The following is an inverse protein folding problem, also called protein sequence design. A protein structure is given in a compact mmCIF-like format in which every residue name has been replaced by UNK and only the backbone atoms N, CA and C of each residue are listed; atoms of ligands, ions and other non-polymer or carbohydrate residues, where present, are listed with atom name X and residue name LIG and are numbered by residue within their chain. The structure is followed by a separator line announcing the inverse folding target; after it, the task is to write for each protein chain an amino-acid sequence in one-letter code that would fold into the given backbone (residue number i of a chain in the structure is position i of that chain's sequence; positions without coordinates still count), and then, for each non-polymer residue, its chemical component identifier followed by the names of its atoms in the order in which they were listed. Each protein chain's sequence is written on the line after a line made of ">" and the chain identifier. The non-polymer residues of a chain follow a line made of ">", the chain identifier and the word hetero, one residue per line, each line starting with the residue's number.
data_IF_358819100755
#
_entry.id   IF_358819100755
#
_cell.length_a   1.000
_cell.length_b   1.000
_cell.length_c   1.000
_cell.angle_alpha   90.00
_cell.angle_beta   90.00
_cell.angle_gamma   90.00
#
_symmetry.space_group_name_H-M   'P 1'
#
loop_
_entity.id
_entity.type
_entity.pdbx_description
1 polymer ?
#
# COMPACT_ATOMS: atom_id res chain seq x y z
N UNK A 1 18.31 -29.99 30.98
CA UNK A 1 17.88 -31.35 29.98
C UNK A 1 16.38 -31.21 29.15
N UNK A 2 15.31 -30.87 29.75
CA UNK A 2 13.76 -30.65 29.06
C UNK A 2 14.04 -29.11 28.40
N UNK A 3 14.86 -28.09 28.80
CA UNK A 3 15.11 -26.90 28.11
C UNK A 3 15.85 -26.99 26.85
N UNK A 4 16.95 -27.66 26.68
CA UNK A 4 17.80 -27.79 25.03
C UNK A 4 16.96 -28.33 24.33
N UNK A 5 16.21 -29.75 25.12
CA UNK A 5 15.92 -30.32 23.71
C UNK A 5 14.49 -29.97 23.21
N UNK A 6 13.50 -29.23 24.07
CA UNK A 6 12.65 -27.80 23.47
C UNK A 6 13.44 -26.68 23.14
N UNK A 7 14.26 -26.63 22.69
CA UNK A 7 14.98 -25.43 21.90
C UNK A 7 16.04 -26.26 20.86
N UNK A 8 16.18 -27.16 20.87
CA UNK A 8 16.34 -28.02 19.57
C UNK A 8 15.29 -28.54 18.73
N UNK A 9 14.40 -29.00 19.26
CA UNK A 9 13.00 -28.77 18.48
C UNK A 9 12.52 -27.87 17.66
N UNK A 10 12.54 -26.74 18.11
CA UNK A 10 11.98 -25.44 17.33
C UNK A 10 13.06 -24.95 16.50
N UNK A 11 14.52 -24.93 17.04
CA UNK A 11 15.27 -24.69 15.60
C UNK A 11 14.93 -26.16 14.15
N UNK A 12 14.83 -27.09 14.24
CA UNK A 12 14.43 -27.52 13.53
C UNK A 12 13.47 -27.45 12.95
N UNK A 13 12.36 -27.50 12.99
CA UNK A 13 11.14 -26.69 12.86
C UNK A 13 11.23 -25.48 11.85
N UNK A 14 12.09 -24.43 12.37
CA UNK A 14 12.73 -23.63 11.34
C UNK A 14 13.56 -23.89 10.36
N UNK A 15 14.67 -24.93 10.56
CA UNK A 15 14.90 -25.47 9.25
C UNK A 15 14.40 -26.07 8.06
N UNK A 16 13.20 -26.80 8.21
CA UNK A 16 12.53 -27.79 7.82
C UNK A 16 11.32 -26.51 7.08
N UNK A 17 11.12 -25.51 7.64
CA UNK A 17 10.03 -24.55 7.37
C UNK A 17 10.94 -23.35 6.14
N UNK A 18 12.34 -23.29 6.34
CA UNK A 18 13.41 -22.46 5.62
C UNK A 18 13.09 -23.09 4.44
N UNK A 19 13.62 -24.66 4.31
CA UNK A 19 14.27 -25.83 2.98
C UNK A 19 12.71 -25.12 2.40
N UNK A 20 11.45 -25.59 2.72
CA UNK A 20 10.02 -25.65 2.58
C UNK A 20 9.64 -24.34 1.73
N UNK A 21 10.17 -23.46 2.03
CA UNK A 21 10.11 -22.04 1.81
C UNK A 21 10.72 -21.68 0.31
N UNK A 22 11.80 -22.12 0.27
CA UNK A 22 13.11 -21.90 -0.65
C UNK A 22 12.68 -23.21 -2.13
N UNK A 23 12.07 -24.13 -1.79
CA UNK A 23 11.69 -24.81 -2.48
C UNK A 23 10.41 -24.51 -3.29
N UNK A 24 10.24 -23.98 -2.55
CA UNK A 24 7.86 -23.63 -3.17
C UNK A 24 8.58 -22.24 -3.83
N UNK A 25 9.55 -21.63 -3.21
CA UNK A 25 10.26 -20.19 -3.98
C UNK A 25 11.03 -20.42 -5.25
N UNK A 26 11.23 -21.61 -5.84
CA UNK A 26 12.31 -21.89 -7.15
C UNK A 26 11.81 -21.61 -8.06
N UNK A 27 10.95 -21.72 -8.52
CA UNK A 27 10.41 -20.84 -9.43
C UNK A 27 10.55 -19.89 -9.76
N UNK A 28 10.18 -19.10 -8.84
CA UNK A 28 10.22 -17.37 -8.86
C UNK A 28 11.66 -16.79 -8.53
N UNK A 29 12.42 -17.54 -8.99
CA UNK A 29 13.83 -16.82 -7.86
C UNK A 29 14.74 -16.25 -8.74
N UNK A 30 15.31 -15.10 -8.45
CA UNK A 30 16.08 -14.05 -9.43
C UNK A 30 17.40 -13.97 -8.46
N UNK A 31 18.50 -13.58 -9.15
CA UNK A 31 20.03 -13.34 -8.53
C UNK A 31 19.62 -12.01 -7.60
N UNK A 32 18.60 -11.20 -7.19
CA UNK A 32 18.34 -10.20 -6.46
C UNK A 32 17.79 -10.80 -4.98
N UNK A 33 17.17 -11.72 -4.61
CA UNK A 33 16.76 -12.87 -3.59
C UNK A 33 18.21 -12.85 -2.83
N UNK A 34 18.85 -13.85 -3.52
CA UNK A 34 20.36 -14.23 -2.65
C UNK A 34 21.02 -13.27 -2.19
N UNK A 35 20.76 -11.94 -1.98
CA UNK A 35 22.11 -11.16 -1.38
C UNK A 35 21.10 -10.40 -0.26
N UNK A 36 19.72 -10.43 -0.02
CA UNK A 36 18.90 -10.17 0.96
C UNK A 36 19.11 -11.13 2.33
N UNK A 37 19.49 -12.16 1.69
CA UNK A 37 19.08 -13.72 2.88
C UNK A 37 20.45 -13.93 3.46
N UNK A 38 21.46 -13.91 2.95
CA UNK A 38 22.59 -13.85 3.93
C UNK A 38 22.88 -13.61 5.20
N UNK A 39 21.92 -11.99 5.42
CA UNK A 39 22.72 -11.33 6.84
C UNK A 39 21.42 -11.85 8.07
N UNK A 40 20.64 -12.42 7.36
CA UNK A 40 19.08 -13.02 8.49
C UNK A 40 19.49 -14.06 9.35
N UNK A 41 18.25 -13.86 10.72
CA UNK A 41 18.40 -14.98 11.42
C UNK A 41 17.29 -15.75 10.59
N UNK A 42 17.41 -16.94 11.13
CA UNK A 42 16.39 -17.85 10.01
C UNK A 42 14.91 -17.81 10.46
N UNK A 43 14.66 -17.05 11.35
CA UNK A 43 12.76 -17.15 12.15
C UNK A 43 12.95 -16.02 11.06
N UNK A 44 13.98 -15.12 10.85
CA UNK A 44 13.53 -13.59 9.93
C UNK A 44 13.55 -13.76 8.56
N UNK A 45 14.49 -14.84 8.42
CA UNK A 45 13.91 -15.55 6.58
C UNK A 45 13.26 -16.09 6.50
N UNK A 46 12.99 -16.80 7.77
CA UNK A 46 11.45 -17.83 7.41
C UNK A 46 10.09 -16.49 7.20
N UNK A 47 10.20 -15.54 7.60
CA UNK A 47 9.70 -14.27 7.63
C UNK A 47 8.87 -13.50 6.21
N UNK A 48 10.44 -13.29 5.82
CA UNK A 48 10.75 -12.73 4.50
C UNK A 48 10.50 -13.62 3.39
N UNK A 49 10.77 -15.06 3.22
CA UNK A 49 10.24 -15.79 2.35
C UNK A 49 8.99 -16.22 2.47
N UNK A 50 8.61 -16.52 3.16
CA UNK A 50 6.75 -16.75 3.60
C UNK A 50 5.99 -15.46 2.56
N UNK A 51 6.41 -14.07 2.84
CA UNK A 51 6.26 -12.34 2.59
C UNK A 51 6.51 -12.75 1.46
N UNK A 52 7.36 -13.44 0.98
CA UNK A 52 7.35 -12.94 -0.76
C UNK A 52 6.86 -14.21 -1.94
N UNK A 53 6.66 -15.45 -1.09
CA UNK A 53 5.93 -16.48 -1.50
C UNK A 53 4.35 -15.96 -1.33
N UNK A 54 4.02 -15.95 -0.34
CA UNK A 54 2.83 -14.72 -0.69
C UNK A 54 2.17 -13.97 -1.67
N UNK A 55 3.47 -13.05 -1.57
CA UNK A 55 3.27 -11.69 -2.98
C UNK A 55 3.01 -12.61 -3.99
N UNK A 56 3.73 -13.69 -4.39
CA UNK A 56 3.65 -14.22 -5.92
C UNK A 56 2.40 -14.87 -6.00
N UNK A 57 2.41 -15.77 -5.38
CA UNK A 57 0.73 -16.34 -5.33
C UNK A 57 -0.57 -15.64 -5.14
N UNK A 58 -0.70 -14.21 -4.40
CA UNK A 58 -1.16 -13.21 -4.76
C UNK A 58 -2.36 -13.20 -5.74
N UNK A 59 -3.01 -13.12 -6.04
CA UNK A 59 -3.72 -12.87 -7.04
C UNK A 59 -4.20 -11.60 -7.88
N UNK A 60 -3.96 -10.89 -8.80
CA UNK A 60 -3.87 -9.56 -9.54
C UNK A 60 -5.48 -9.62 -9.35
N UNK A 61 -6.05 -8.85 -9.22
CA UNK A 61 -7.96 -8.24 -9.37
C UNK A 61 -7.87 -7.15 -8.43
N UNK A 62 -8.85 -6.05 -9.88
CA UNK A 62 -9.60 -5.13 -9.45
C UNK A 62 -9.59 -4.73 -7.78
N UNK A 63 -9.47 -3.93 -7.15
CA UNK A 63 -9.30 -3.16 -6.03
C UNK A 63 -11.14 -3.57 -5.52
N UNK A 64 -11.93 -3.13 -6.74
CA UNK A 64 -13.15 -3.26 -6.18
C UNK A 64 -13.92 -5.03 -5.98
N UNK A 65 -12.85 -5.71 -6.50
CA UNK A 65 -13.37 -7.36 -6.03
C UNK A 65 -12.83 -7.84 -5.27
N UNK A 66 -11.70 -6.95 -4.11
CA UNK A 66 -11.98 -7.78 -3.09
C UNK A 66 -12.28 -7.38 -2.09
N UNK A 67 -13.77 -7.11 -2.35
CA UNK A 67 -14.80 -7.10 -1.02
C UNK A 67 -15.65 -7.72 -1.45
N UNK A 68 -16.84 -8.63 -0.26
CA UNK A 68 -17.70 -9.49 -0.98
C UNK A 68 -18.77 -8.59 0.01
N UNK A 69 -20.00 -7.97 -0.57
CA UNK A 69 -20.20 -8.16 -2.18
C UNK A 69 -18.88 -7.36 -2.68
N UNK A 70 -18.83 -7.50 -4.19
CA UNK A 70 -17.83 -6.71 -4.84
C UNK A 70 -18.33 -4.69 -4.74
N UNK A 71 -17.22 -4.26 -4.66
CA UNK A 71 -17.84 -2.82 -4.29
C UNK A 71 -17.68 -1.82 -5.72
N UNK A 72 -19.53 -1.75 -5.91
CA UNK A 72 -19.62 -0.56 -6.60
C UNK A 72 -20.14 0.73 -6.38
N UNK A 73 -19.20 1.55 -6.63
CA UNK A 73 -19.93 3.05 -6.57
C UNK A 73 -21.02 3.58 -7.78
N UNK A 74 -21.64 4.30 -7.23
CA UNK A 74 -22.62 5.10 -8.32
C UNK A 74 -21.60 6.12 -9.26
N UNK A 75 -21.55 6.89 -10.54
CA UNK A 75 -21.14 7.28 -11.04
C UNK A 75 -21.15 8.88 -10.33
N UNK A 76 -19.86 9.87 -10.29
CA UNK A 76 -20.32 11.09 -9.16
C UNK A 76 -21.23 11.72 -10.06
N UNK A 77 -21.26 12.07 -11.59
CA UNK A 77 -22.48 12.98 -11.82
C UNK A 77 -23.63 12.78 -11.65
N UNK A 78 -23.98 11.41 -11.18
CA UNK A 78 -25.21 10.81 -10.62
C UNK A 78 -25.78 11.25 -8.81
N UNK A 79 -25.01 11.90 -8.53
CA UNK A 79 -24.63 11.92 -7.23
C UNK A 79 -24.72 13.96 -6.91
N UNK A 80 -25.75 14.23 -5.90
CA UNK A 80 -25.51 15.29 -5.50
C UNK A 80 -24.47 15.26 -4.33
N UNK A 81 -23.88 16.55 -3.96
CA UNK A 81 -22.88 16.60 -3.33
C UNK A 81 -22.75 16.30 -1.70
N UNK A 82 -23.95 16.58 -0.95
CA UNK A 82 -24.43 16.02 0.10
C UNK A 82 -24.41 14.73 0.10
N UNK A 83 -24.96 14.00 -0.85
CA UNK A 83 -24.83 12.44 -0.69
C UNK A 83 -23.52 11.67 -0.84
N UNK A 84 -23.33 12.77 -2.03
CA UNK A 84 -21.47 11.76 -2.60
C UNK A 84 -20.18 12.47 -1.17
N UNK A 85 -20.43 13.30 -0.31
CA UNK A 85 -19.25 13.52 0.80
C UNK A 85 -19.97 12.20 1.88
N UNK A 86 -21.32 11.90 1.83
CA UNK A 86 -21.50 10.85 3.03
C UNK A 86 -21.19 9.25 2.37
N UNK A 87 -21.66 8.95 1.22
CA UNK A 87 -20.81 7.97 0.66
C UNK A 87 -19.00 8.08 0.81
N UNK A 88 -18.55 9.16 0.26
CA UNK A 88 -17.11 8.85 0.22
C UNK A 88 -16.69 8.61 1.49
N UNK A 89 -16.98 8.96 2.68
CA UNK A 89 -16.76 8.86 3.79
C UNK A 89 -16.42 7.33 4.52
N UNK A 90 -18.15 6.67 3.36
CA UNK A 90 -18.30 4.86 3.73
C UNK A 90 -17.02 4.26 3.13
N UNK A 91 -17.27 5.12 1.76
CA UNK A 91 -16.10 4.20 0.99
C UNK A 91 -14.81 4.06 1.30
N UNK A 92 -14.11 5.15 1.82
CA UNK A 92 -13.07 5.19 2.68
C UNK A 92 -13.29 4.51 3.69
N UNK A 93 -13.65 4.32 4.68
CA UNK A 93 -13.58 3.34 5.74
C UNK A 93 -13.97 1.83 5.10
N UNK A 94 -14.15 1.86 4.13
CA UNK A 94 -14.44 0.29 3.22
C UNK A 94 -12.79 0.05 2.78
N UNK A 95 -12.36 0.85 1.94
CA UNK A 95 -11.35 0.83 1.78
C UNK A 95 -9.58 0.48 2.80
N UNK A 96 -10.14 1.29 4.18
CA UNK A 96 -9.34 0.96 5.39
C UNK A 96 -9.50 -0.66 5.80
N UNK A 97 -10.87 -0.77 5.91
CA UNK A 97 -10.75 -2.15 6.45
C UNK A 97 -10.36 -3.59 5.19
N UNK A 98 -9.95 -2.67 4.28
CA UNK A 98 -8.80 -3.76 3.41
C UNK A 98 -7.52 -3.29 3.13
N UNK A 99 -6.81 -2.76 4.37
CA UNK A 99 -5.54 -2.39 4.46
C UNK A 99 -5.00 -1.25 3.32
N UNK A 100 -6.00 -0.22 2.63
CA UNK A 100 -5.81 0.38 1.51
C UNK A 100 -6.14 1.85 2.30
N UNK A 101 -5.19 2.34 2.00
CA UNK A 101 -4.71 3.63 2.92
C UNK A 101 -4.73 4.99 2.10
N UNK A 102 -5.46 5.91 2.36
CA UNK A 102 -5.49 7.13 0.81
C UNK A 102 -4.48 8.10 1.59
N UNK A 103 -3.25 8.52 0.74
CA UNK A 103 -2.61 9.63 1.00
C UNK A 103 -2.55 11.07 0.35
N UNK A 104 -2.30 11.72 0.97
CA UNK A 104 -1.99 13.42 -0.07
C UNK A 104 -3.40 13.72 -0.82
N UNK A 105 -4.54 13.85 0.32
CA UNK A 105 -6.31 13.52 -0.13
C UNK A 105 -6.66 15.34 0.01
N UNK A 106 -5.94 16.17 1.01
CA UNK A 106 -6.40 17.35 1.32
C UNK A 106 -6.54 18.77 0.48
N UNK A 107 -5.70 18.36 -1.06
CA UNK A 107 -5.89 19.50 -1.76
C UNK A 107 -7.28 19.19 -2.85
N UNK A 108 -7.73 17.99 -2.78
CA UNK A 108 -8.46 17.51 -3.55
C UNK A 108 -10.45 17.68 -2.31
N UNK A 109 -11.15 18.18 -3.60
CA UNK A 109 -12.90 18.32 -3.09
C UNK A 109 -13.33 16.89 -2.65
N UNK A 110 -14.27 16.44 -2.13
CA UNK A 110 -15.45 15.41 -1.92
C UNK A 110 -15.66 14.48 -3.24
N UNK A 111 -15.87 15.61 -4.32
CA UNK A 111 -16.46 14.78 -5.73
C UNK A 111 -15.03 14.52 -6.03
N UNK A 112 -13.69 15.03 -5.93
CA UNK A 112 -12.62 14.99 -6.89
C UNK A 112 -12.13 13.52 -6.13
N UNK A 113 -12.21 13.30 -5.16
CA UNK A 113 -11.74 12.62 -4.27
C UNK A 113 -12.27 11.11 -4.59
N UNK A 114 -13.35 11.11 -4.54
CA UNK A 114 -14.77 10.27 -5.01
C UNK A 114 -14.58 9.82 -6.29
N UNK A 115 -14.38 11.26 -7.43
CA UNK A 115 -14.02 10.51 -8.58
C UNK A 115 -12.66 10.03 -9.03
N UNK A 116 -11.43 10.38 -8.23
CA UNK A 116 -10.25 9.33 -8.30
C UNK A 116 -10.60 7.72 -7.92
N UNK A 117 -11.55 7.58 -6.47
CA UNK A 117 -11.51 6.26 -6.31
C UNK A 117 -12.41 5.54 -7.01
N UNK A 118 -13.32 6.44 -7.65
CA UNK A 118 -14.43 5.75 -8.51
C UNK A 118 -13.66 5.10 -9.93
N UNK A 119 -12.95 5.86 -10.36
CA UNK A 119 -12.51 5.92 -11.93
C UNK A 119 -10.88 4.68 -11.84
N UNK A 120 -10.32 5.34 -10.76
CA UNK A 120 -8.85 4.70 -10.98
C UNK A 120 -8.15 3.98 -9.85
N UNK A 121 -8.75 4.24 -9.02
CA UNK A 121 -8.42 2.81 -7.94
C UNK A 121 -9.33 1.73 -7.33
N UNK A 122 -10.59 1.79 -7.77
CA UNK A 122 -11.44 0.75 -7.61
C UNK A 122 -10.92 -0.32 -8.77
N UNK A 123 -11.07 0.16 -10.34
CA UNK A 123 -10.67 -0.31 -10.99
C UNK A 123 -9.39 -1.26 -11.41
N UNK A 124 -8.16 -0.39 -10.52
CA UNK A 124 -7.00 -0.61 -10.44
C UNK A 124 -6.38 -2.28 -10.41
N UNK A 125 -6.07 -3.01 -10.71
CA UNK A 125 -5.75 -4.40 -10.54
C UNK A 125 -4.47 -4.27 -10.16
N UNK A 126 -4.84 -4.60 -8.01
CA UNK A 126 -3.55 -4.58 -7.79
C UNK A 126 -3.79 -6.09 -7.10
N UNK A 127 -2.27 -6.54 -6.52
CA UNK A 127 -2.10 -7.73 -5.65
C UNK A 127 -3.06 -7.84 -4.49
N UNK A 128 -3.69 -8.73 -4.43
CA UNK A 128 -4.18 -8.72 -2.77
C UNK A 128 -3.39 -9.84 -1.97
N UNK A 129 -2.76 -9.30 -1.45
CA UNK A 129 -1.58 -9.68 -0.58
C UNK A 129 -1.96 -9.79 1.11
N UNK A 130 -2.56 -10.76 2.08
CA UNK A 130 -2.78 -10.36 3.20
C UNK A 130 -1.72 -10.92 4.12
N UNK A 131 -0.44 -9.54 4.23
CA UNK A 131 1.05 -9.51 5.04
C UNK A 131 0.20 -8.87 6.48
N UNK A 132 0.09 -9.68 7.39
CA UNK A 132 0.11 -8.27 8.56
C UNK A 132 0.72 -7.14 8.63
N UNK A 133 0.65 -6.18 8.78
CA UNK A 133 1.14 -4.86 8.96
C UNK A 133 1.47 -4.37 7.55
N UNK A 134 1.51 -4.54 6.72
CA UNK A 134 1.47 -4.15 5.03
C UNK A 134 0.17 -3.52 4.70
N UNK A 135 -0.06 -2.23 4.37
CA UNK A 135 -0.95 -1.42 3.76
C UNK A 135 -0.91 -1.12 2.29
N UNK A 136 -1.94 -1.15 1.63
CA UNK A 136 -1.69 -0.72 -0.13
C UNK A 136 -1.81 0.78 0.68
N UNK A 137 -0.37 1.70 0.24
CA UNK A 137 -0.71 3.24 0.15
C UNK A 137 -0.76 3.80 -1.37
N UNK A 138 -2.12 4.60 -1.08
CA UNK A 138 -2.47 4.81 -2.48
C UNK A 138 -2.39 6.34 -2.54
N UNK A 139 -1.41 6.90 -3.25
CA UNK A 139 -0.72 8.49 -3.65
C UNK A 139 -1.91 9.06 -4.13
N UNK A 140 -3.03 9.92 -3.90
CA UNK A 140 -3.86 10.22 -4.35
C UNK A 140 -3.46 11.81 -5.11
N UNK A 141 -1.76 12.04 -5.72
CA UNK A 141 -1.47 12.95 -6.54
C UNK A 141 -0.44 12.23 -7.45
N UNK A 142 -1.45 12.97 -8.76
CA UNK A 142 -0.94 12.70 -9.96
C UNK A 142 0.59 13.04 -10.59
N UNK A 143 0.69 14.30 -10.40
CA UNK A 143 1.50 15.36 -10.85
C UNK A 143 2.37 15.99 -9.80
N UNK A 144 3.74 16.10 -10.59
CA UNK A 144 4.72 16.86 -9.18
C UNK A 144 4.44 18.16 -8.40
N UNK A 145 4.23 19.04 -9.60
CA UNK A 145 3.87 20.33 -9.16
C UNK A 145 2.63 20.57 -8.58
N UNK A 146 1.57 19.64 -8.35
CA UNK A 146 0.45 19.30 -6.85
C UNK A 146 1.19 19.09 -5.82
N UNK A 147 1.98 18.05 -5.76
CA UNK A 147 3.05 17.44 -4.55
C UNK A 147 3.88 18.63 -4.32
N UNK A 148 4.50 19.15 -5.29
CA UNK A 148 5.40 20.13 -4.63
C UNK A 148 4.68 21.48 -4.01
N UNK A 149 3.78 21.61 -4.46
CA UNK A 149 2.46 23.06 -3.96
C UNK A 149 1.95 22.62 -2.98
N UNK A 150 1.72 20.90 -2.36
CA UNK A 150 0.85 21.34 -1.44
C UNK A 150 1.37 20.21 0.09
N UNK A 151 2.36 19.56 -0.24
CA UNK A 151 2.76 17.97 0.54
C UNK A 151 4.17 18.26 0.67
N UNK A 152 5.10 18.77 -0.63
CA UNK A 152 6.95 18.69 -0.71
C UNK A 152 7.34 19.16 0.85
N UNK A 153 8.08 19.12 1.21
CA UNK A 153 8.74 19.59 2.67
C UNK A 153 9.82 20.53 2.16
N UNK A 154 10.19 21.74 2.75
CA UNK A 154 10.98 22.64 2.59
C UNK A 154 12.72 21.65 1.69
N UNK A 155 12.61 20.56 2.20
CA UNK A 155 13.86 19.76 2.08
C UNK A 155 13.58 19.49 0.38
N UNK A 156 12.63 18.60 0.58
CA UNK A 156 12.65 17.97 -0.52
C UNK A 156 12.34 19.27 -2.06
N UNK A 157 11.75 20.35 -1.78
CA UNK A 157 11.47 21.30 -2.54
C UNK A 157 12.82 22.56 -3.18
N UNK A 158 13.78 22.00 -2.26
CA UNK A 158 15.04 22.95 -2.77
C UNK A 158 15.73 22.02 -3.35
N UNK A 159 15.77 20.36 -3.03
CA UNK A 159 16.68 19.56 -3.67
C UNK A 159 16.06 19.24 -5.07
N UNK A 160 14.45 19.52 -5.09
CA UNK A 160 14.12 19.21 -6.92
C UNK A 160 14.38 21.05 -7.42
N UNK A 161 14.36 22.18 -6.47
CA UNK A 161 14.60 23.28 -7.28
C UNK A 161 16.34 22.95 -8.05
N UNK A 162 17.45 22.45 -7.19
CA UNK A 162 18.39 22.31 -7.32
C UNK A 162 18.85 21.18 -8.74
N UNK A 163 17.90 19.92 -8.56
CA UNK A 163 18.05 19.26 -9.73
C UNK A 163 17.83 19.71 -10.98
N UNK A 164 16.51 20.61 -10.80
CA UNK A 164 15.82 20.49 -12.05
C UNK A 164 16.13 22.09 -13.13
N UNK A 165 16.82 22.97 -11.91
CA UNK A 165 16.54 24.43 -12.31
C UNK A 165 15.74 25.13 -12.58
N UNK A 166 14.87 25.20 -11.74
CA UNK A 166 13.44 25.78 -12.19
C UNK A 166 12.57 26.20 -11.10
N UNK A 167 11.90 27.45 -11.39
CA UNK A 167 10.78 27.64 -10.58
C UNK A 167 9.93 26.81 -9.97
N UNK A 168 9.68 26.78 -8.21
CA UNK A 168 8.69 25.76 -7.72
C UNK A 168 7.01 26.50 -7.80
N UNK A 169 6.22 26.25 -8.28
CA UNK A 169 5.05 26.74 -7.08
C UNK A 169 4.88 26.83 -5.72
N UNK A 170 4.46 28.33 -5.46
CA UNK A 170 4.05 28.56 -4.05
C UNK A 170 3.85 27.69 -3.35
N UNK A 171 4.45 27.43 -2.18
CA UNK A 171 4.08 26.41 -1.33
C UNK A 171 2.73 26.94 -0.72
N UNK A 172 1.64 25.99 -0.52
CA UNK A 172 0.66 26.55 -0.18
C UNK A 172 -0.03 25.31 0.75
N UNK A 173 -1.22 25.81 1.70
CA UNK A 173 -1.75 24.75 2.69
C UNK A 173 -3.06 24.20 2.12
N UNK A 174 -3.03 22.39 2.04
CA UNK A 174 -4.01 21.59 1.32
C UNK A 174 -5.64 22.41 2.05
N UNK A 175 -6.38 22.45 1.21
CA UNK A 175 -7.81 23.04 1.83
C UNK A 175 -8.59 22.18 2.88
N UNK A 176 -8.97 20.93 3.18
CA UNK A 176 -9.43 20.19 3.18
C UNK A 176 -9.52 19.86 4.25
N UNK A 177 -7.95 19.23 4.83
CA UNK A 177 -7.58 19.31 6.16
C UNK A 177 -8.03 17.67 6.68
N UNK A 178 -8.73 16.60 6.05
CA UNK A 178 -9.22 15.52 6.01
C UNK A 178 -8.63 14.60 7.01
N UNK A 179 -9.40 14.28 8.23
CA UNK A 179 -8.90 13.09 8.89
C UNK A 179 -9.53 11.65 8.80
N UNK A 180 -8.20 10.96 7.84
CA UNK A 180 -8.78 10.02 7.30
C UNK A 180 -8.50 8.18 7.57
N UNK A 181 -8.28 7.49 8.15
CA UNK A 181 -7.82 6.43 8.91
C UNK A 181 -6.58 5.98 8.44
N UNK A 182 -5.78 5.72 9.30
CA UNK A 182 -3.82 5.23 8.50
C UNK A 182 -3.28 6.44 8.31
N UNK A 183 -3.97 7.70 8.67
CA UNK A 183 -2.91 8.92 8.71
C UNK A 183 -2.63 9.78 9.94
#
# INVERSE_FOLDING_TARGET
>A
MRETRRQTIDEVELMLANARLRDELEPYRDESIESSINRMSLQAENEYLASMLAWERAPALPISDWFSPPLHLLPPDALGDSQLSHRLKKTIQKLYSKNIVLRCTDHLCDRELYTIIYRDILPCCEKKVDVPGKALEWMCVEDTETWLRFYATPVERRRYQEEFDCELPPSETPKHGRQLPGN
#
